data_IF_425984573208
#
_entry.id   IF_425984573208
#
_cell.length_a   1.000
_cell.length_b   1.000
_cell.length_c   1.000
_cell.angle_alpha   90.00
_cell.angle_beta   90.00
_cell.angle_gamma   90.00
#
_symmetry.space_group_name_H-M   'P 1'
#
loop_
_entity.id
_entity.type
_entity.pdbx_description
1 polymer ?
#
# COMPACT_ATOMS: atom_id res chain seq x y z
N UNK A 1 -16.85 3.32 -23.83
CA UNK A 1 -16.54 2.56 -22.59
C UNK A 1 -15.63 3.61 -21.80
N UNK A 2 -15.91 4.13 -20.53
CA UNK A 2 -15.06 4.94 -19.52
C UNK A 2 -13.74 4.09 -19.94
N UNK A 3 -13.28 5.14 -20.16
CA UNK A 3 -11.34 4.98 -19.55
C UNK A 3 -11.50 4.48 -18.43
N UNK A 4 -10.94 3.20 -18.13
CA UNK A 4 -10.09 3.02 -16.74
C UNK A 4 -9.17 2.90 -16.81
N UNK A 5 -8.92 4.43 -15.67
CA UNK A 5 -7.43 5.14 -15.54
C UNK A 5 -7.83 4.50 -14.16
N UNK A 6 -5.81 3.33 -14.22
CA UNK A 6 -6.03 2.15 -13.87
C UNK A 6 -6.06 2.42 -12.37
N UNK A 7 -6.00 3.69 -11.37
CA UNK A 7 -5.54 3.71 -9.95
C UNK A 7 -6.98 4.41 -9.40
N UNK A 8 -8.30 4.44 -10.23
CA UNK A 8 -9.55 4.69 -9.55
C UNK A 8 -10.75 3.26 -9.45
N UNK A 9 -11.34 3.01 -8.71
CA UNK A 9 -12.12 2.00 -8.42
C UNK A 9 -13.79 2.91 -8.52
N UNK A 10 -14.43 2.26 -9.43
CA UNK A 10 -16.11 2.60 -9.18
C UNK A 10 -16.49 2.88 -7.73
N UNK A 11 -17.21 3.34 -7.14
CA UNK A 11 -17.54 3.60 -6.03
C UNK A 11 -18.98 2.76 -5.44
N UNK A 12 -19.74 2.71 -6.39
CA UNK A 12 -20.74 1.67 -6.50
C UNK A 12 -20.23 0.47 -5.78
N UNK A 13 -21.14 -0.11 -4.64
CA UNK A 13 -21.27 -1.19 -3.84
C UNK A 13 -19.74 -1.33 -3.26
N UNK A 14 -18.84 -0.05 -3.03
CA UNK A 14 -17.33 -0.37 -2.16
C UNK A 14 -17.68 0.16 -1.46
N UNK A 15 -18.48 1.64 -0.91
CA UNK A 15 -18.53 2.42 0.30
C UNK A 15 -18.22 1.86 1.51
N UNK A 16 -19.08 1.10 1.53
CA UNK A 16 -18.76 0.34 2.85
C UNK A 16 -17.81 -0.29 2.94
N UNK A 17 -16.97 -1.09 2.27
CA UNK A 17 -15.76 -2.03 2.03
C UNK A 17 -14.37 -0.84 2.66
N UNK A 18 -14.69 -0.07 1.19
CA UNK A 18 -13.76 1.45 2.21
C UNK A 18 -13.85 1.77 3.02
N UNK A 19 -14.67 2.06 4.11
CA UNK A 19 -15.06 2.42 5.10
C UNK A 19 -14.49 1.31 6.12
N UNK A 20 -14.79 0.40 5.83
CA UNK A 20 -14.24 -1.04 6.78
C UNK A 20 -12.36 -1.03 6.65
N UNK A 21 -12.06 -0.85 5.69
CA UNK A 21 -10.30 -0.54 5.68
C UNK A 21 -9.53 -0.03 7.02
N UNK A 22 -10.60 1.00 7.68
CA UNK A 22 -10.31 2.13 8.96
C UNK A 22 -10.15 0.98 10.19
N UNK A 23 -11.44 0.35 9.71
CA UNK A 23 -11.11 -1.07 10.83
C UNK A 23 -10.53 -1.78 11.07
N UNK A 24 -9.59 -2.01 10.30
CA UNK A 24 -8.72 -3.23 9.79
C UNK A 24 -7.67 -3.15 10.87
N UNK A 25 -7.39 -1.97 11.82
CA UNK A 25 -6.50 -1.29 12.54
C UNK A 25 -7.16 -1.29 13.74
N UNK A 26 -8.26 -1.80 13.99
CA UNK A 26 -8.89 -1.79 15.46
C UNK A 26 -8.90 -3.07 15.98
N UNK A 27 -9.31 -3.14 17.43
CA UNK A 27 -8.96 -4.05 18.11
C UNK A 27 -10.81 -4.15 18.38
N UNK A 28 -10.84 -5.66 17.70
CA UNK A 28 -12.30 -5.81 17.54
C UNK A 28 -12.28 -6.81 19.34
N UNK A 29 -12.91 -7.18 19.91
CA UNK A 29 -13.37 -7.39 20.85
C UNK A 29 -13.57 -9.18 20.37
N UNK A 30 -12.56 -9.91 20.83
CA UNK A 30 -12.50 -11.20 20.19
C UNK A 30 -13.55 -12.15 20.28
N UNK A 31 -14.05 -12.20 19.44
CA UNK A 31 -14.77 -13.22 18.58
C UNK A 31 -14.06 -14.49 18.25
N UNK A 32 -13.77 -15.58 18.83
CA UNK A 32 -13.22 -16.52 18.24
C UNK A 32 -13.83 -17.31 16.70
N UNK A 33 -12.71 -17.45 15.79
CA UNK A 33 -13.27 -18.27 14.34
C UNK A 33 -13.97 -19.03 14.66
N UNK A 34 -15.57 -18.73 15.38
CA UNK A 34 -16.70 -19.28 14.48
C UNK A 34 -16.70 -18.68 13.52
N UNK A 35 -17.45 -19.63 12.10
CA UNK A 35 -17.04 -19.27 11.05
C UNK A 35 -17.69 -18.06 10.90
N UNK A 36 -17.19 -17.08 9.77
CA UNK A 36 -17.13 -15.31 10.04
C UNK A 36 -18.59 -15.38 9.25
N UNK A 37 -19.57 -15.06 9.86
CA UNK A 37 -21.35 -15.14 8.79
C UNK A 37 -20.81 -14.08 8.19
N UNK A 38 -20.86 -14.20 6.82
CA UNK A 38 -20.42 -13.39 5.72
C UNK A 38 -21.59 -11.86 5.70
N UNK A 39 -22.46 -12.12 6.02
CA UNK A 39 -23.42 -11.56 6.40
C UNK A 39 -23.53 -9.84 7.27
N UNK A 40 -22.75 -10.47 8.55
CA UNK A 40 -22.52 -9.99 9.86
C UNK A 40 -21.43 -8.75 9.43
N UNK A 41 -22.28 -7.13 8.96
CA UNK A 41 -21.08 -5.94 8.81
C UNK A 41 -19.86 -5.59 9.93
N UNK A 42 -20.16 -6.38 11.25
CA UNK A 42 -19.26 -5.98 12.73
C UNK A 42 -18.23 -6.91 12.18
N UNK A 43 -18.19 -8.05 11.42
CA UNK A 43 -16.99 -8.95 10.93
C UNK A 43 -16.36 -8.52 9.41
N UNK A 44 -16.56 -7.65 9.17
CA UNK A 44 -15.75 -7.16 8.01
C UNK A 44 -14.83 -6.66 8.09
N UNK A 45 -13.86 -5.65 9.00
CA UNK A 45 -12.57 -5.53 9.09
C UNK A 45 -12.27 -6.72 9.62
N UNK A 46 -12.80 -7.69 10.30
CA UNK A 46 -11.31 -9.36 10.66
C UNK A 46 -11.48 -9.68 8.62
N UNK A 47 -12.80 -9.87 8.50
CA UNK A 47 -12.45 -10.92 7.12
C UNK A 47 -11.72 -10.04 6.21
N UNK A 48 -11.75 -8.67 5.59
CA UNK A 48 -10.54 -8.07 4.92
C UNK A 48 -9.03 -8.34 5.30
N UNK A 49 -9.29 -8.79 6.61
CA UNK A 49 -7.59 -9.26 6.88
C UNK A 49 -7.28 -10.47 6.49
N UNK A 50 -7.93 -11.23 6.43
CA UNK A 50 -7.96 -12.55 6.37
C UNK A 50 -7.68 -12.75 4.42
N UNK A 51 -8.38 -11.89 3.95
CA UNK A 51 -9.03 -11.52 2.13
C UNK A 51 -7.51 -11.26 1.55
N UNK A 52 -6.95 -10.01 2.62
CA UNK A 52 -5.75 -9.24 2.09
C UNK A 52 -4.55 -10.23 1.91
N UNK A 53 -4.58 -10.95 3.01
CA UNK A 53 -3.46 -12.09 3.46
C UNK A 53 -3.41 -13.34 2.36
N UNK A 54 -4.38 -13.38 2.35
CA UNK A 54 -5.03 -15.03 1.39
C UNK A 54 -4.58 -14.14 -0.22
N UNK A 55 -5.14 -13.23 -0.31
CA UNK A 55 -4.63 -12.33 -2.02
C UNK A 55 -3.29 -12.80 -1.76
N UNK A 56 -2.45 -11.89 -1.28
CA UNK A 56 -1.03 -12.01 -1.28
C UNK A 56 -0.01 -13.30 -1.21
N UNK A 57 -0.86 -14.05 -0.33
CA UNK A 57 -0.49 -15.71 -0.58
C UNK A 57 -1.23 -16.33 -2.22
N UNK A 58 -2.27 -15.36 -2.72
CA UNK A 58 -2.34 -16.43 -3.52
C UNK A 58 -1.44 -15.66 -5.35
N UNK A 59 -1.26 -14.55 -4.97
CA UNK A 59 -0.38 -13.45 -6.27
C UNK A 59 0.49 -14.87 -6.82
N UNK A 60 1.23 -15.47 -6.08
CA UNK A 60 2.40 -16.07 -6.86
C UNK A 60 3.44 -16.66 -5.72
N UNK A 61 4.59 -17.01 -6.52
CA UNK A 61 5.94 -17.65 -5.48
C UNK A 61 6.66 -16.49 -6.34
N UNK A 62 6.88 -16.08 -7.49
CA UNK A 62 8.29 -15.42 -7.89
C UNK A 62 7.56 -14.22 -7.68
N UNK A 63 8.64 -13.19 -7.77
CA UNK A 63 8.39 -11.46 -7.79
C UNK A 63 8.64 -11.29 -9.10
N UNK A 64 7.86 -10.12 -9.49
CA UNK A 64 8.00 -9.45 -10.68
C UNK A 64 9.47 -8.52 -10.96
N UNK A 65 10.08 -9.23 -12.42
CA UNK A 65 11.41 -8.57 -12.37
C UNK A 65 11.35 -7.12 -12.19
N UNK A 66 12.28 -6.49 -11.39
CA UNK A 66 12.54 -4.77 -11.15
C UNK A 66 14.06 -4.26 -12.61
N UNK A 67 14.18 -4.70 -13.77
CA UNK A 67 15.15 -3.74 -14.76
C UNK A 67 13.31 -3.07 -15.60
N UNK A 68 12.56 -3.34 -15.76
CA UNK A 68 11.17 -2.42 -16.23
C UNK A 68 11.28 -0.83 -15.81
N UNK A 69 11.46 -0.24 -16.46
CA UNK A 69 10.81 1.07 -15.91
C UNK A 69 9.64 1.72 -16.32
N UNK A 70 9.01 0.61 -17.39
CA UNK A 70 7.10 0.85 -17.35
C UNK A 70 6.78 -0.70 -17.90
N UNK A 71 5.63 -0.92 -17.74
CA UNK A 71 5.08 -2.38 -17.53
C UNK A 71 3.93 -2.20 -18.57
N UNK A 72 4.24 -2.19 -19.99
CA UNK A 72 3.69 -1.78 -21.16
C UNK A 72 3.09 -2.94 -21.81
N UNK A 73 2.52 -3.20 -22.72
CA UNK A 73 1.78 -4.72 -23.44
C UNK A 73 2.53 -5.61 -23.68
N UNK A 74 3.67 -4.90 -24.32
CA UNK A 74 4.99 -5.42 -24.43
C UNK A 74 5.75 -6.29 -23.83
N UNK A 75 6.11 -5.65 -22.55
CA UNK A 75 6.86 -5.88 -21.10
C UNK A 75 5.89 -7.58 -20.74
N UNK A 76 4.49 -7.06 -20.33
CA UNK A 76 4.06 -8.32 -20.11
C UNK A 76 3.75 -9.69 -21.15
N UNK A 77 4.08 -9.13 -22.42
CA UNK A 77 4.39 -10.73 -23.08
C UNK A 77 5.29 -11.08 -22.71
N UNK A 78 6.51 -10.43 -22.70
CA UNK A 78 7.84 -10.69 -22.38
C UNK A 78 7.84 -11.85 -20.97
N UNK A 79 7.23 -11.15 -19.99
CA UNK A 79 7.14 -11.60 -18.71
C UNK A 79 6.02 -12.81 -18.70
N UNK A 80 4.76 -13.08 -18.96
CA UNK A 80 4.15 -14.25 -19.77
C UNK A 80 4.38 -15.17 -20.45
N UNK A 81 5.86 -14.68 -21.38
CA UNK A 81 6.39 -15.85 -21.83
C UNK A 81 7.53 -16.54 -21.01
N UNK A 82 8.25 -15.59 -20.39
CA UNK A 82 9.11 -15.93 -18.98
C UNK A 82 8.74 -16.52 -18.15
N UNK A 83 7.36 -16.85 -18.12
CA UNK A 83 6.56 -17.49 -17.01
C UNK A 83 7.08 -17.32 -15.28
N UNK A 84 7.02 -16.05 -15.14
CA UNK A 84 7.00 -15.36 -14.09
C UNK A 84 5.46 -15.55 -13.73
N UNK A 85 5.67 -15.38 -12.18
CA UNK A 85 4.08 -16.08 -11.86
C UNK A 85 3.10 -14.71 -11.85
N UNK A 86 2.55 -14.28 -12.75
CA UNK A 86 1.75 -13.32 -13.17
C UNK A 86 0.23 -14.02 -12.99
N UNK A 87 -0.50 -13.50 -12.62
CA UNK A 87 -2.30 -14.30 -12.34
C UNK A 87 -2.81 -13.43 -12.55
N UNK A 88 -4.03 -13.78 -13.64
CA UNK A 88 -5.17 -13.34 -13.97
C UNK A 88 -6.23 -12.72 -12.27
N UNK A 89 -6.46 -11.74 -12.83
CA UNK A 89 -7.72 -11.83 -11.41
C UNK A 89 -8.69 -12.55 -10.97
N UNK A 90 -9.31 -13.39 -11.91
CA UNK A 90 -10.12 -14.24 -12.15
C UNK A 90 -9.42 -15.70 -11.03
N UNK A 91 -8.56 -15.92 -11.63
CA UNK A 91 -7.64 -17.24 -10.67
C UNK A 91 -8.08 -16.82 -9.07
N UNK A 92 -6.98 -15.42 -9.25
CA UNK A 92 -6.70 -14.84 -7.91
C UNK A 92 -8.05 -15.00 -6.88
N UNK A 93 -9.23 -14.27 -7.29
CA UNK A 93 -10.70 -14.66 -6.87
C UNK A 93 -11.14 -16.25 -6.20
N UNK A 94 -10.65 -17.09 -7.34
CA UNK A 94 -10.99 -18.79 -7.26
C UNK A 94 -10.03 -19.31 -6.04
N UNK A 95 -8.45 -19.11 -5.82
CA UNK A 95 -7.53 -19.07 -5.13
C UNK A 95 -7.65 -18.55 -4.05
N UNK A 96 -7.96 -17.63 -3.69
CA UNK A 96 -8.55 -17.08 -2.67
C UNK A 96 -9.45 -17.58 -1.77
N UNK A 97 -10.50 -17.69 -2.62
CA UNK A 97 -11.63 -18.55 -1.98
C UNK A 97 -11.77 -19.78 -1.42
N UNK A 98 -10.75 -20.44 -2.07
CA UNK A 98 -10.27 -21.92 -2.07
C UNK A 98 -8.92 -22.07 -0.68
N UNK A 99 -8.18 -20.58 -0.49
CA UNK A 99 -7.49 -20.49 0.39
C UNK A 99 -8.34 -20.04 1.95
N UNK A 100 -9.34 -19.21 1.56
CA UNK A 100 -10.40 -18.59 2.88
C UNK A 100 -11.51 -20.29 3.45
N UNK A 101 -11.74 -20.85 2.24
CA UNK A 101 -12.41 -21.86 2.34
C UNK A 101 -11.66 -22.84 3.28
N UNK A 102 -10.13 -23.10 3.07
CA UNK A 102 -9.62 -23.94 3.72
C UNK A 102 -9.07 -23.30 5.87
N UNK A 103 -9.40 -22.34 5.40
CA UNK A 103 -9.47 -21.62 6.93
C UNK A 103 -11.13 -21.61 7.73
N UNK A 104 -12.08 -22.41 6.99
CA UNK A 104 -13.49 -22.58 7.62
C UNK A 104 -13.99 -20.84 7.36
N UNK A 105 -13.98 -20.56 6.09
CA UNK A 105 -14.01 -19.30 5.93
C UNK A 105 -15.08 -19.21 4.68
N UNK A 106 -16.54 -18.67 4.85
CA UNK A 106 -17.39 -19.59 2.92
C UNK A 106 -17.07 -17.52 3.11
N UNK A 107 -17.35 -16.96 1.62
CA UNK A 107 -17.14 -16.13 0.99
C UNK A 107 -17.84 -16.09 -0.13
N UNK A 108 -19.26 -15.33 -0.52
CA UNK A 108 -19.65 -15.30 -1.85
C UNK A 108 -19.17 -14.68 -2.97
N UNK A 109 -18.87 -15.17 -3.98
CA UNK A 109 -17.84 -14.81 -5.07
C UNK A 109 -18.40 -13.54 -5.56
N UNK A 110 -19.10 -13.10 -5.74
CA UNK A 110 -19.47 -11.66 -6.44
C UNK A 110 -19.06 -10.50 -4.91
N UNK A 111 -19.14 -11.03 -3.75
CA UNK A 111 -18.69 -10.34 -2.70
C UNK A 111 -17.15 -10.17 -2.80
N UNK A 112 -16.79 -11.51 -2.75
CA UNK A 112 -14.69 -11.38 -2.71
C UNK A 112 -14.44 -11.11 -3.62
N UNK A 113 -14.92 -10.70 -5.18
CA UNK A 113 -15.02 -10.07 -6.00
C UNK A 113 -14.38 -8.76 -5.93
N UNK A 114 -15.65 -8.01 -5.24
CA UNK A 114 -15.40 -6.75 -4.34
C UNK A 114 -14.73 -6.48 -4.02
N UNK A 115 -14.39 -7.07 -2.85
CA UNK A 115 -13.47 -7.18 -1.66
C UNK A 115 -11.94 -7.05 -2.29
N UNK A 116 -11.61 -8.28 -2.79
CA UNK A 116 -10.77 -7.97 -3.73
C UNK A 116 -9.89 -7.37 -4.30
N UNK A 117 -11.09 -6.62 -4.92
CA UNK A 117 -11.17 -5.57 -5.88
C UNK A 117 -10.26 -4.00 -5.66
N UNK A 118 -11.03 -4.20 -4.28
CA UNK A 118 -10.43 -2.78 -3.49
C UNK A 118 -8.60 -3.34 -2.86
N UNK A 119 -8.67 -4.32 -1.95
CA UNK A 119 -7.79 -4.63 -1.55
C UNK A 119 -6.56 -4.82 -2.44
N UNK A 120 -6.83 -5.21 -3.81
CA UNK A 120 -5.39 -5.51 -4.53
C UNK A 120 -5.10 -4.28 -5.08
N UNK A 121 -5.84 -2.80 -5.40
CA UNK A 121 -5.89 -1.34 -5.06
C UNK A 121 -5.05 -0.93 -3.91
N UNK A 122 -5.24 -1.49 -2.56
CA UNK A 122 -4.46 -1.19 -1.58
C UNK A 122 -3.07 -1.81 -1.40
N UNK A 123 -3.23 -2.82 -1.97
CA UNK A 123 -1.99 -3.86 -1.70
C UNK A 123 -0.97 -2.70 -2.63
N UNK A 124 -1.30 -2.22 -3.67
CA UNK A 124 -0.42 -1.90 -4.75
C UNK A 124 -0.35 -0.18 -4.19
N UNK A 125 -0.75 0.77 -3.97
CA UNK A 125 -0.50 1.48 -3.07
C UNK A 125 0.43 1.48 -1.50
N UNK A 126 0.34 0.26 -1.22
CA UNK A 126 1.67 -0.12 -0.33
C UNK A 126 2.99 -0.75 -1.28
N UNK A 127 2.82 -0.75 -2.11
CA UNK A 127 3.73 -1.42 -3.31
C UNK A 127 4.03 -2.68 -3.13
N UNK A 128 2.93 -3.62 -2.80
CA UNK A 128 2.96 -5.20 -2.27
C UNK A 128 2.90 -5.90 -3.91
N UNK A 129 2.19 -5.05 -5.02
CA UNK A 129 1.37 -5.67 -5.99
C UNK A 129 1.94 -5.18 -7.01
N UNK A 130 1.91 -5.31 -8.38
CA UNK A 130 1.40 -4.39 -9.53
C UNK A 130 0.04 -4.98 -10.19
N UNK A 131 -0.57 -4.10 -10.84
CA UNK A 131 -1.90 -4.04 -11.96
C UNK A 131 -1.20 -4.04 -13.23
N UNK A 132 -2.07 -5.21 -14.03
CA UNK A 132 -2.17 -4.96 -15.66
C UNK A 132 -3.16 -5.32 -16.10
N UNK A 133 -3.25 -4.71 -17.58
CA UNK A 133 -4.35 -5.11 -18.16
C UNK A 133 -4.10 -5.30 -19.54
N UNK A 134 -4.05 -6.58 -20.08
CA UNK A 134 -4.07 -6.85 -21.64
C UNK A 134 -5.31 -7.44 -22.31
N UNK A 135 -5.76 -7.47 -23.57
CA UNK A 135 -7.17 -7.77 -24.04
C UNK A 135 -8.01 -7.74 -23.15
N UNK A 136 -8.48 -6.57 -22.61
CA UNK A 136 -9.26 -6.56 -21.60
C UNK A 136 -10.01 -7.19 -20.00
N UNK A 137 -8.15 -8.04 -19.88
CA UNK A 137 -8.14 -9.29 -18.80
C UNK A 137 -7.38 -8.49 -17.96
N UNK A 138 -7.57 -8.43 -16.51
CA UNK A 138 -6.49 -7.74 -15.45
C UNK A 138 -5.72 -8.86 -14.99
N UNK A 139 -4.96 -8.88 -14.75
CA UNK A 139 -3.41 -9.46 -14.15
C UNK A 139 -2.74 -8.45 -13.03
N UNK A 140 -2.26 -9.33 -12.17
CA UNK A 140 -1.71 -9.13 -10.54
C UNK A 140 -0.42 -9.61 -10.61
N UNK A 141 0.73 -9.19 -9.93
CA UNK A 141 1.77 -9.59 -9.66
C UNK A 141 2.57 -9.35 -8.90
N UNK A 142 3.17 -10.00 -7.85
CA UNK A 142 3.83 -10.21 -6.72
C UNK A 142 4.94 -9.22 -6.79
N UNK A 143 5.31 -8.41 -6.16
CA UNK A 143 6.92 -7.68 -6.01
C UNK A 143 7.72 -8.07 -4.83
N UNK A 144 8.86 -7.25 -4.90
CA UNK A 144 9.60 -7.95 -3.56
C UNK A 144 9.22 -7.93 -2.64
N UNK A 145 8.85 -6.62 -2.84
CA UNK A 145 8.25 -6.00 -0.93
C UNK A 145 7.30 -7.02 -0.93
N UNK A 146 5.86 -6.74 -1.47
CA UNK A 146 5.30 -8.31 -1.22
C UNK A 146 5.27 -9.16 -0.70
N UNK A 147 6.58 -9.95 -1.82
CA UNK A 147 7.12 -11.15 -1.44
C UNK A 147 7.64 -11.07 0.04
N UNK A 148 8.27 -10.65 0.35
CA UNK A 148 8.71 -9.68 2.17
C UNK A 148 8.01 -10.03 2.87
N UNK A 149 6.71 -8.96 2.96
CA UNK A 149 5.42 -8.73 3.55
C UNK A 149 4.74 -9.93 3.58
N UNK A 150 4.09 -10.58 2.73
CA UNK A 150 3.84 -12.20 3.22
C UNK A 150 3.57 -12.65 4.01
N UNK A 151 5.22 -12.39 4.88
CA UNK A 151 6.05 -13.22 5.40
C UNK A 151 5.64 -12.75 7.06
N UNK A 152 5.44 -11.83 6.78
CA UNK A 152 4.94 -10.55 8.01
C UNK A 152 3.74 -11.00 8.47
N UNK A 153 2.67 -10.66 7.64
CA UNK A 153 0.85 -10.87 7.33
C UNK A 153 0.92 -11.77 7.79
N UNK A 154 1.63 -13.50 7.27
CA UNK A 154 1.21 -14.57 7.39
C UNK A 154 -0.37 -15.07 7.16
N UNK A 155 -0.59 -16.18 7.45
CA UNK A 155 -2.52 -16.26 7.25
C UNK A 155 -3.80 -15.85 7.92
N UNK A 156 -3.20 -15.38 9.30
CA UNK A 156 -4.00 -14.93 9.85
C UNK A 156 -3.41 -13.52 10.93
N UNK A 157 -3.80 -12.87 9.73
CA UNK A 157 -2.80 -11.68 10.58
C UNK A 157 -3.49 -10.56 11.73
N UNK A 158 -3.04 -10.28 12.44
CA UNK A 158 -3.89 -9.02 13.30
C UNK A 158 -3.68 -7.98 13.04
N UNK A 159 -4.24 -7.04 13.79
CA UNK A 159 -4.20 -5.21 13.68
C UNK A 159 -2.82 -5.25 13.48
N UNK A 160 -2.18 -6.16 14.44
CA UNK A 160 -0.17 -5.79 14.39
C UNK A 160 0.21 -6.10 13.37
N UNK A 161 0.29 -7.31 12.45
CA UNK A 161 0.96 -7.23 11.65
C UNK A 161 0.43 -6.58 10.46
N UNK A 162 -0.94 -6.09 10.29
CA UNK A 162 -1.34 -4.80 8.94
C UNK A 162 -0.37 -3.68 9.31
N UNK A 163 -0.31 -3.47 10.84
CA UNK A 163 0.04 -1.77 10.97
C UNK A 163 1.53 -2.35 10.71
N UNK A 164 2.65 -2.75 11.37
CA UNK A 164 3.68 -3.36 10.61
C UNK A 164 4.33 -3.47 9.48
N UNK A 165 3.76 -4.14 8.30
CA UNK A 165 3.43 -4.43 7.16
C UNK A 165 3.39 -2.96 6.60
N UNK A 166 2.42 -2.10 6.65
CA UNK A 166 2.00 -1.11 6.24
C UNK A 166 2.95 0.13 6.53
N UNK A 167 3.75 -0.38 7.84
CA UNK A 167 4.91 0.93 8.39
C UNK A 167 6.33 0.80 7.20
N UNK A 168 6.17 -0.53 7.08
CA UNK A 168 7.55 -0.64 6.35
C UNK A 168 7.33 -0.74 4.49
N UNK A 169 6.46 -0.85 4.58
CA UNK A 169 5.93 -0.11 2.76
C UNK A 169 6.00 0.98 3.02
N UNK A 170 5.90 1.76 4.16
CA UNK A 170 6.17 3.06 3.69
C UNK A 170 8.02 3.64 3.58
N UNK A 171 8.75 2.80 3.76
CA UNK A 171 10.00 2.66 3.92
C UNK A 171 10.17 2.49 1.96
N UNK A 172 9.51 2.07 1.14
CA UNK A 172 9.79 1.67 -0.45
C UNK A 172 8.55 2.22 -1.08
N UNK A 173 7.37 2.08 -1.03
CA UNK A 173 6.45 2.73 -1.64
C UNK A 173 6.32 4.39 -1.51
N UNK A 174 6.78 4.73 -2.37
CA UNK A 174 6.80 6.25 -2.74
C UNK A 174 4.89 7.11 -2.85
N UNK A 175 4.08 6.05 -2.95
CA UNK A 175 2.29 6.42 -3.19
C UNK A 175 2.28 6.50 -1.26
N UNK A 176 2.52 5.44 -1.00
CA UNK A 176 2.40 5.24 0.76
C UNK A 176 2.87 6.21 1.97
N UNK A 177 3.88 6.34 1.38
CA UNK A 177 4.85 7.26 1.92
C UNK A 177 4.28 8.86 1.90
N UNK A 178 4.09 9.47 0.69
CA UNK A 178 3.57 10.33 0.47
C UNK A 178 2.37 10.88 0.87
N UNK A 179 1.51 9.77 0.59
CA UNK A 179 0.09 9.54 1.04
C UNK A 179 0.42 9.90 2.85
N UNK A 180 1.16 9.03 3.60
CA UNK A 180 1.24 9.02 5.02
C UNK A 180 1.44 10.42 5.34
N UNK A 181 2.81 11.24 4.89
CA UNK A 181 3.42 12.50 5.12
C UNK A 181 2.90 13.58 4.90
N UNK A 182 1.77 13.65 4.17
CA UNK A 182 0.41 14.37 3.79
C UNK A 182 -0.51 14.35 4.78
N UNK A 183 -0.77 13.32 5.06
CA UNK A 183 -2.27 12.54 6.41
C UNK A 183 -1.42 13.65 7.58
N UNK A 184 0.00 12.82 7.86
CA UNK A 184 0.35 13.46 9.28
C UNK A 184 0.55 15.00 9.46
N UNK A 185 1.18 15.38 8.60
CA UNK A 185 1.36 16.95 8.55
C UNK A 185 0.31 17.89 7.98
N UNK A 186 -1.17 17.45 7.66
CA UNK A 186 -1.83 18.36 7.40
C UNK A 186 -3.21 18.16 7.74
N UNK A 187 -3.45 16.50 8.32
CA UNK A 187 -4.47 16.17 8.63
C UNK A 187 -5.75 15.84 7.18
N UNK A 188 -6.65 15.53 7.28
CA UNK A 188 -7.56 14.78 6.40
C UNK A 188 -7.83 16.50 5.61
N UNK A 189 -7.28 17.21 4.86
CA UNK A 189 -7.83 18.05 4.09
C UNK A 189 -6.73 17.93 2.74
N UNK A 190 -7.48 17.73 1.70
CA UNK A 190 -7.59 17.39 0.20
C UNK A 190 -7.00 18.25 0.12
N UNK A 191 -7.75 19.61 0.12
CA UNK A 191 -6.98 20.86 -0.41
C UNK A 191 -5.90 21.43 -0.36
N UNK A 192 -5.32 20.84 1.19
CA UNK A 192 -4.28 21.41 1.49
C UNK A 192 -3.51 20.55 0.86
N UNK A 193 -3.35 18.95 0.62
CA UNK A 193 -2.86 18.11 -0.08
C UNK A 193 -2.41 18.55 -1.55
N UNK A 194 -3.82 19.13 -2.19
CA UNK A 194 -3.24 19.65 -3.59
C UNK A 194 -2.76 21.09 -3.73
N UNK A 195 -2.70 21.34 -2.76
CA UNK A 195 -1.83 22.93 -3.06
C UNK A 195 -0.44 22.84 -2.46
N UNK A 196 -0.30 22.04 -1.48
CA UNK A 196 1.45 20.89 -1.42
C UNK A 196 1.89 20.48 -2.29
N UNK A 197 1.16 19.69 -2.76
CA UNK A 197 1.39 18.91 -4.32
C UNK A 197 2.01 19.49 -5.48
N UNK A 198 0.87 20.40 -5.83
CA UNK A 198 0.70 21.23 -6.79
C UNK A 198 1.76 22.04 -6.67
N UNK A 199 2.47 22.69 -5.49
CA UNK A 199 3.86 23.45 -5.13
C UNK A 199 5.22 23.02 -5.74
N UNK A 200 5.03 21.35 -4.93
CA UNK A 200 6.30 21.08 -5.17
C UNK A 200 6.39 20.25 -6.46
N UNK A 201 5.46 19.68 -7.62
CA UNK A 201 5.44 19.62 -9.38
C UNK A 201 5.61 20.72 -9.82
N UNK A 202 5.34 21.80 -9.36
CA UNK A 202 6.13 22.90 -10.46
C UNK A 202 7.07 24.18 -9.50
N UNK A 203 7.63 23.51 -8.68
CA UNK A 203 8.78 23.86 -8.62
C UNK A 203 10.15 23.01 -9.09
N UNK A 204 10.21 22.38 -10.42
CA UNK A 204 10.73 21.69 -11.31
C UNK A 204 11.49 22.78 -11.75
N UNK A 205 12.91 22.44 -11.11
CA UNK A 205 14.60 23.62 -11.47
C UNK A 205 14.66 24.69 -10.56
N UNK A 206 13.94 25.00 -9.54
CA UNK A 206 14.33 26.11 -8.39
C UNK A 206 14.47 25.66 -7.30
N UNK A 207 15.41 25.43 -6.74
CA UNK A 207 16.43 24.71 -5.43
C UNK A 207 15.10 25.66 -4.38
N UNK A 208 14.32 24.71 -2.76
CA UNK A 208 14.65 23.54 -3.24
C UNK A 208 13.66 22.06 -4.26
N UNK A 209 14.13 21.50 -4.76
CA UNK A 209 13.51 20.83 -6.38
C UNK A 209 12.93 19.41 -5.28
N UNK A 210 11.95 19.08 -6.07
CA UNK A 210 11.39 17.72 -5.50
C UNK A 210 11.65 16.16 -6.22
N UNK A 211 13.12 16.25 -6.51
CA UNK A 211 13.56 15.10 -7.79
C UNK A 211 12.98 13.69 -7.38
N UNK A 212 12.67 12.76 -8.49
CA UNK A 212 12.42 11.38 -8.09
C UNK A 212 10.68 10.96 -7.35
N UNK A 213 10.37 12.23 -6.87
CA UNK A 213 9.18 12.18 -6.52
C UNK A 213 7.92 12.72 -7.56
N UNK A 214 8.29 13.30 -8.36
CA UNK A 214 7.23 14.03 -9.17
C UNK A 214 6.32 12.99 -10.02
N UNK A 215 6.38 11.70 -10.52
CA UNK A 215 5.40 11.20 -11.22
C UNK A 215 4.66 10.83 -9.58
N UNK A 216 4.55 10.61 -8.58
CA UNK A 216 3.86 9.54 -7.69
C UNK A 216 3.66 11.03 -7.16
N UNK A 217 4.01 12.41 -7.17
CA UNK A 217 3.19 13.22 -6.39
C UNK A 217 2.29 13.79 -7.71
N UNK A 218 2.37 13.93 -9.17
CA UNK A 218 1.30 14.09 -9.89
C UNK A 218 0.56 12.58 -9.78
N UNK A 219 0.72 11.58 -9.75
CA UNK A 219 -0.45 10.70 -9.83
C UNK A 219 -1.51 11.08 -8.46
N UNK A 220 -0.98 10.94 -7.58
CA UNK A 220 -1.74 11.65 -5.78
C UNK A 220 -2.47 12.97 -6.44
N UNK A 221 -1.75 14.13 -7.30
CA UNK A 221 -2.75 15.02 -7.94
C UNK A 221 -3.62 14.27 -8.82
N UNK A 222 -3.53 13.68 -9.67
CA UNK A 222 -4.37 13.26 -11.10
C UNK A 222 -5.69 12.73 -10.02
N UNK A 223 -4.91 11.73 -8.99
CA UNK A 223 -6.46 11.13 -8.22
C UNK A 223 -7.06 12.09 -7.29
N UNK A 224 -6.57 13.21 -6.93
CA UNK A 224 -7.18 14.22 -6.03
C UNK A 224 -8.24 15.26 -7.00
N UNK A 225 -7.90 15.11 -8.17
CA UNK A 225 -8.67 16.21 -9.54
C UNK A 225 -9.20 14.74 -9.95
N UNK A 226 -9.59 13.92 -10.39
CA UNK A 226 -10.23 13.30 -10.95
C UNK A 226 -11.41 12.37 -9.69
N UNK A 227 -11.11 12.30 -8.41
CA UNK A 227 -12.26 12.21 -7.66
C UNK A 227 -12.99 13.28 -6.90
N UNK A 228 -12.63 14.92 -7.23
CA UNK A 228 -13.06 16.00 -7.34
C UNK A 228 -12.43 16.00 -5.35
N UNK A 229 -11.40 15.98 -5.40
CA UNK A 229 -10.91 16.07 -3.70
C UNK A 229 -11.23 14.59 -3.18
N UNK A 230 -11.15 13.43 -3.42
CA UNK A 230 -11.61 12.11 -2.77
C UNK A 230 -13.41 12.27 -2.41
N UNK A 231 -14.20 13.13 -2.82
CA UNK A 231 -15.68 13.50 -2.55
C UNK A 231 -16.56 12.66 -4.14
N UNK A 232 -16.38 12.13 -4.65
CA UNK A 232 -16.64 11.86 -6.17
C UNK A 232 -17.79 10.72 -5.43
N UNK A 233 -18.46 10.52 -5.89
CA UNK A 233 -19.92 9.27 -5.99
C UNK A 233 -19.47 8.23 -6.68
N UNK A 234 -18.40 8.77 -7.88
CA UNK A 234 -18.14 7.72 -9.22
C UNK A 234 -16.85 6.91 -9.04
N UNK A 235 -16.22 7.61 -8.38
CA UNK A 235 -14.84 6.59 -8.60
C UNK A 235 -14.23 6.92 -6.44
N UNK A 236 -13.24 5.61 -6.28
CA UNK A 236 -12.30 5.79 -5.40
C UNK A 236 -11.11 6.03 -5.76
N UNK A 237 -9.94 6.14 -5.12
CA UNK A 237 -9.05 6.46 -5.72
C UNK A 237 -7.81 5.21 -4.83
N UNK A 238 -6.72 4.85 -5.23
CA UNK A 238 -5.75 4.43 -3.86
C UNK A 238 -5.19 5.16 -2.92
N UNK A 239 -5.17 6.20 -3.01
CA UNK A 239 -4.60 7.30 -1.84
C UNK A 239 -5.74 7.58 -1.15
N UNK A 240 -7.32 7.14 -1.35
CA UNK A 240 -8.42 7.35 -0.14
C UNK A 240 -8.15 6.04 0.29
N UNK A 241 -7.75 4.93 -0.47
CA UNK A 241 -7.66 3.42 0.54
C UNK A 241 -6.46 3.42 1.37
N UNK A 242 -5.37 4.28 0.87
CA UNK A 242 -4.46 4.61 1.65
C UNK A 242 -4.50 5.10 3.22
N UNK A 243 -5.00 6.47 2.76
CA UNK A 243 -6.03 7.13 3.83
C UNK A 243 -6.73 6.70 4.62
N UNK A 244 -7.68 5.74 4.62
CA UNK A 244 -8.67 5.29 5.59
C UNK A 244 -7.61 4.12 6.77
N UNK A 245 -6.95 3.47 5.30
CA UNK A 245 -6.14 2.20 6.48
C UNK A 245 -5.14 3.50 7.65
N UNK A 246 -4.51 4.68 7.49
CA UNK A 246 -3.34 5.04 8.06
C UNK A 246 -4.46 5.91 8.81
N UNK A 247 -5.58 6.39 8.48
CA UNK A 247 -6.83 7.01 9.31
C UNK A 247 -7.48 6.09 10.55
N UNK A 248 -6.86 4.81 10.17
CA UNK A 248 -7.24 3.79 10.90
C UNK A 248 -6.15 3.35 12.33
N UNK A 249 -5.04 3.31 11.92
CA UNK A 249 -3.72 3.35 12.56
C UNK A 249 -3.44 4.63 13.47
N UNK A 250 -3.43 5.41 12.47
CA UNK A 250 -3.68 6.76 13.45
C UNK A 250 -4.74 6.90 15.03
N UNK A 251 -5.83 6.31 14.55
CA UNK A 251 -6.83 6.38 15.48
C UNK A 251 -6.59 5.19 16.53
N UNK A 252 -5.87 4.49 16.67
CA UNK A 252 -5.58 2.95 17.74
C UNK A 252 -4.19 3.82 17.46
N UNK A 253 -3.34 3.94 17.12
CA UNK A 253 -1.54 4.13 18.40
C UNK A 253 -1.35 5.44 18.18
N UNK A 254 -2.18 6.57 17.77
CA UNK A 254 -2.01 8.02 18.02
C UNK A 254 -0.72 8.22 17.76
N UNK A 255 -0.31 9.47 18.29
CA UNK A 255 1.12 10.12 17.95
C UNK A 255 2.59 9.22 18.20
N UNK A 256 1.93 7.99 18.74
CA UNK A 256 3.26 6.57 18.84
C UNK A 256 3.16 6.02 16.98
N UNK A 257 2.17 6.28 16.82
CA UNK A 257 2.27 5.47 14.89
C UNK A 257 3.12 6.34 14.10
N UNK A 258 3.26 7.75 14.86
CA UNK A 258 4.33 9.07 13.71
C UNK A 258 5.36 8.44 13.82
N UNK A 259 5.45 8.55 15.66
CA UNK A 259 6.91 7.86 15.92
C UNK A 259 7.50 6.38 15.20
N UNK A 260 6.82 5.56 15.24
CA UNK A 260 7.04 4.05 14.60
C UNK A 260 7.44 4.14 13.12
N UNK A 261 6.65 5.23 12.06
CA UNK A 261 6.97 5.88 10.97
C UNK A 261 7.98 6.01 10.77
N UNK A 262 8.52 7.20 11.75
CA UNK A 262 9.93 7.91 11.69
C UNK A 262 10.69 6.82 11.53
N UNK A 263 11.17 5.62 13.05
CA UNK A 263 12.08 4.95 13.52
C UNK A 263 11.96 4.17 12.39
N UNK A 264 10.69 3.06 11.43
CA UNK A 264 11.24 2.32 10.48
C UNK A 264 12.13 3.42 9.37
N UNK A 265 11.61 4.30 8.98
CA UNK A 265 12.26 4.90 7.91
C UNK A 265 13.48 5.54 8.21
N UNK A 266 13.77 5.54 9.39
CA UNK A 266 14.94 5.86 9.79
C UNK A 266 15.98 4.46 9.59
N UNK A 267 15.79 3.43 10.47
CA UNK A 267 16.73 2.32 10.18
C UNK A 267 16.36 1.65 8.44
N UNK A 268 15.27 1.67 7.88
CA UNK A 268 15.37 1.26 6.50
C UNK A 268 15.88 2.13 5.32
N UNK A 269 15.45 3.22 5.87
CA UNK A 269 15.50 4.37 4.45
C UNK A 269 17.04 5.32 4.61
N UNK A 270 17.22 5.99 5.59
CA UNK A 270 18.26 6.47 5.63
C UNK A 270 19.76 6.77 5.87
N UNK A 271 20.19 5.44 6.27
CA UNK A 271 21.50 4.62 6.20
C UNK A 271 22.03 4.32 4.98
N UNK A 272 20.88 4.34 3.67
CA UNK A 272 20.95 3.82 2.48
C UNK A 272 20.68 4.66 1.28
N UNK A 273 20.23 5.84 1.93
CA UNK A 273 19.95 7.23 1.19
C UNK A 273 20.37 8.50 1.67
N UNK A 274 21.42 9.43 1.04
CA UNK A 274 22.47 10.52 1.24
C UNK A 274 21.46 11.56 2.02
N UNK A 275 21.56 11.93 3.09
CA UNK A 275 20.51 12.64 3.51
C UNK A 275 20.15 14.41 2.96
N UNK A 276 21.48 14.60 2.13
CA UNK A 276 21.06 16.13 1.39
C UNK A 276 20.07 15.48 -0.16
N UNK A 277 19.70 14.38 -0.51
CA UNK A 277 19.28 13.97 -1.40
C UNK A 277 17.51 14.63 -1.53
N UNK A 278 17.32 15.68 -2.26
CA UNK A 278 16.82 16.52 -3.03
C UNK A 278 15.16 15.68 -2.53
N UNK A 279 14.71 15.76 -1.06
CA UNK A 279 13.65 15.41 -0.89
C UNK A 279 12.46 16.03 -0.37
N UNK A 280 12.91 17.40 0.17
CA UNK A 280 12.22 18.27 1.09
C UNK A 280 10.95 18.92 0.52
N UNK A 281 9.92 18.22 0.87
CA UNK A 281 8.37 18.65 0.99
C UNK A 281 7.75 19.23 2.37
N UNK A 282 6.47 19.54 2.32
CA UNK A 282 6.10 19.97 3.96
C UNK A 282 5.14 18.25 4.17
N UNK A 283 5.40 17.06 3.37
CA UNK A 283 5.33 15.77 3.89
C UNK A 283 5.97 15.14 4.39
N UNK A 284 7.15 16.12 4.72
CA UNK A 284 8.51 15.30 5.10
C UNK A 284 8.80 16.00 5.96
N UNK A 285 8.79 16.93 7.08
CA UNK A 285 9.16 17.41 8.14
C UNK A 285 8.50 16.26 9.06
N UNK A 286 8.21 15.50 9.42
CA UNK A 286 7.73 14.14 9.98
C UNK A 286 9.02 13.19 9.10
N UNK A 287 9.89 13.49 8.31
CA UNK A 287 11.09 12.52 8.33
C UNK A 287 12.43 13.62 7.69
N UNK A 288 12.52 14.67 8.41
CA UNK A 288 13.80 15.20 8.96
C UNK A 288 14.42 14.78 9.76
N UNK A 289 15.66 14.60 9.70
CA UNK A 289 17.06 14.06 10.34
C UNK A 289 16.25 14.90 12.04
N UNK A 290 16.35 14.15 13.40
CA UNK A 290 16.12 14.78 14.46
C UNK A 290 16.48 13.85 15.08
N UNK A 291 15.85 13.87 16.55
CA UNK A 291 15.87 12.57 17.84
C UNK A 291 14.73 11.43 17.18
N UNK A 292 15.66 10.65 16.26
CA UNK A 292 14.27 9.65 15.84
C UNK A 292 14.50 8.30 16.95
N UNK A 293 13.50 8.11 17.12
CA UNK A 293 13.70 6.84 18.48
C UNK A 293 13.90 5.54 17.36
N UNK A 294 14.70 4.65 18.37
CA UNK A 294 14.68 3.33 17.50
C UNK A 294 14.03 2.66 17.51
N UNK A 295 14.09 1.52 16.75
CA UNK A 295 12.88 0.53 16.29
C UNK A 295 12.37 -0.21 17.57
N UNK A 296 14.04 -0.58 18.55
CA UNK A 296 13.30 -1.19 19.73
C UNK A 296 12.28 -0.54 20.56
N UNK A 297 13.14 1.14 20.54
CA UNK A 297 11.85 1.95 21.61
C UNK A 297 10.35 1.93 21.37
N UNK A 298 10.29 1.95 19.76
CA UNK A 298 8.85 2.30 19.30
C UNK A 298 8.17 0.62 19.52
N UNK A 299 9.28 -0.36 19.53
CA UNK A 299 8.33 -1.63 19.54
C UNK A 299 7.89 -2.04 20.74
N UNK A 300 8.06 -1.15 21.60
CA UNK A 300 8.14 -1.38 23.44
C UNK A 300 6.98 -0.29 23.27
N UNK A 301 7.08 1.32 22.84
CA UNK A 301 5.98 2.27 23.17
C UNK A 301 4.69 1.50 22.53
N UNK A 302 4.92 1.39 21.28
CA UNK A 302 3.43 0.95 20.10
C UNK A 302 2.79 -0.33 20.70
N UNK A 303 3.97 -1.28 21.40
CA UNK A 303 3.18 -2.89 21.79
C UNK A 303 3.32 -3.16 20.17
N UNK A 304 4.10 -3.50 19.31
CA UNK A 304 4.14 -3.64 17.91
C UNK A 304 5.08 -4.68 18.49
N UNK A 305 4.94 -5.90 19.14
CA UNK A 305 6.00 -7.13 19.30
C UNK A 305 6.25 -7.81 17.86
N UNK A 306 7.63 -7.88 17.44
CA UNK A 306 8.25 -8.17 15.95
C UNK A 306 8.23 -7.29 15.16
N UNK A 307 8.18 -5.91 15.55
CA UNK A 307 9.13 -5.14 14.80
C UNK A 307 10.01 -5.31 14.48
N UNK A 308 10.97 -4.70 14.95
CA UNK A 308 12.04 -5.11 14.81
C UNK A 308 12.98 -6.33 13.72
N UNK A 309 12.39 -7.22 14.74
CA UNK A 309 12.68 -8.92 13.68
C UNK A 309 12.29 -8.36 11.91
N UNK A 310 11.08 -8.14 12.14
CA UNK A 310 10.11 -7.46 10.73
C UNK A 310 11.01 -6.44 9.88
N UNK A 311 11.71 -5.47 10.65
CA UNK A 311 12.73 -4.30 9.91
C UNK A 311 14.35 -5.10 9.58
N UNK A 312 14.31 -5.87 10.17
CA UNK A 312 16.02 -7.17 10.20
C UNK A 312 15.75 -7.61 8.79
N UNK A 313 14.78 -8.54 8.67
CA UNK A 313 14.26 -9.39 7.56
C UNK A 313 14.41 -8.54 6.16
N UNK A 314 13.35 -7.70 6.38
CA UNK A 314 13.84 -6.77 5.23
C UNK A 314 14.98 -5.55 4.90
N UNK A 315 15.60 -5.58 6.09
CA UNK A 315 16.88 -4.68 5.34
C UNK A 315 18.10 -5.71 4.88
N UNK A 316 17.65 -7.44 5.34
CA UNK A 316 18.44 -8.23 4.14
C UNK A 316 18.26 -8.01 2.36
N UNK A 317 17.20 -7.58 2.77
CA UNK A 317 16.60 -7.54 0.97
C UNK A 317 16.57 -6.34 0.50
N UNK A 318 17.37 -5.13 1.43
CA UNK A 318 16.58 -3.75 1.51
C UNK A 318 17.00 -3.29 -0.28
N UNK A 319 18.32 -3.33 -1.03
CA UNK A 319 18.91 -3.03 -2.42
C UNK A 319 18.04 -3.44 -3.37
N UNK A 320 17.69 -4.82 -3.29
CA UNK A 320 16.99 -5.41 -4.62
C UNK A 320 15.31 -4.78 -4.33
N UNK A 321 14.72 -4.76 -3.62
CA UNK A 321 13.30 -4.25 -3.00
C UNK A 321 13.72 -2.49 -3.67
N UNK A 322 14.49 -1.66 -3.60
CA UNK A 322 14.83 -0.55 -3.45
C UNK A 322 14.70 -0.36 -5.08
N UNK A 323 15.58 -0.86 -5.47
CA UNK A 323 15.97 -1.51 -7.11
C UNK A 323 14.83 -1.33 -7.66
N UNK A 324 14.03 -2.65 -7.32
CA UNK A 324 12.85 -3.06 -8.17
C UNK A 324 11.72 -1.44 -7.67
N UNK A 325 11.81 -0.72 -6.80
CA UNK A 325 10.80 -0.38 -6.44
C UNK A 325 10.85 0.94 -7.44
N UNK A 326 12.19 1.53 -7.45
CA UNK A 326 13.13 3.06 -8.59
C UNK A 326 12.44 2.71 -9.68
N UNK A 327 12.63 0.92 -10.02
CA UNK A 327 12.44 1.18 -11.64
C UNK A 327 10.98 1.27 -11.66
N UNK A 328 10.15 0.43 -11.23
CA UNK A 328 8.45 0.46 -11.39
C UNK A 328 8.14 2.20 -10.77
N UNK A 329 8.52 2.76 -10.46
CA UNK A 329 7.86 3.78 -10.06
C UNK A 329 8.60 5.06 -10.04
N UNK A 330 9.85 5.08 -10.15
CA UNK A 330 10.91 6.33 -10.43
C UNK A 330 10.69 6.92 -11.47
N UNK A 331 10.87 8.03 -11.30
CA UNK A 331 11.57 8.93 -12.80
C UNK A 331 12.76 8.44 -13.38
N UNK A 332 12.93 8.17 -14.68
CA UNK A 332 14.45 7.89 -15.62
C UNK A 332 15.12 9.22 -14.94
N UNK A 333 16.44 9.29 -13.98
CA UNK A 333 16.87 10.42 -13.53
C UNK A 333 17.80 10.64 -15.06
N UNK A 334 17.33 11.40 -15.90
CA UNK A 334 17.89 11.10 -17.86
C UNK A 334 19.63 10.74 -17.68
N UNK A 335 19.72 10.10 -18.30
CA UNK A 335 21.53 9.68 -19.04
C UNK A 335 21.70 10.91 -19.82
#
# INVERSE_FOLDING_TARGET
MPMRIGFLIPSEGNKVRVKSIESMCKLLRRKKAEALDVRSRKNYPILLRYELAALLASTGKEPIPGYVHFITAEVLDKVLSEKFSVKSFADLVRDVRTALASMGLSVGESALKNDLNILVHLLRGLGCVEIFEKGGKRYVALTKLGAALREILGSQPTEREIAIAALISTAFSTKARVVFGLFGSMGLSPQNYYVTLRRGALAWGREPSYEGMERVALEVLAELHLTNAFSSEKYISESQLLLQLFKGLQGYYGDRFVEAFKAVNGELRYPNVKPDARYRAGAWDLLQPGSVPSVDEVEEKCKMKGLKKAVESIRDNYAEIEHQMVALYGLVARF
#
